data_IF_675181867980
#
_entry.id   IF_675181867980
#
_cell.length_a   1.000
_cell.length_b   1.000
_cell.length_c   1.000
_cell.angle_alpha   90.00
_cell.angle_beta   90.00
_cell.angle_gamma   90.00
#
_symmetry.space_group_name_H-M   'P 1'
#
loop_
_entity.id
_entity.type
_entity.pdbx_description
1 polymer ?
#
# COMPACT_ATOMS: atom_id res chain seq x y z
N UNK A 1 -9.36 -23.96 5.57
CA UNK A 1 -9.63 -22.97 6.82
C UNK A 1 -8.11 -22.17 7.12
N UNK A 2 -7.98 -20.91 6.34
CA UNK A 2 -6.15 -20.59 6.91
C UNK A 2 -6.64 -20.34 8.67
N UNK A 3 -5.15 -20.67 9.41
CA UNK A 3 -5.36 -20.40 10.50
C UNK A 3 -5.40 -19.05 11.46
N UNK A 4 -5.81 -18.73 12.06
CA UNK A 4 -5.88 -17.16 12.62
C UNK A 4 -4.52 -16.76 12.49
N UNK A 5 -3.97 -15.86 12.13
CA UNK A 5 -2.42 -15.50 12.75
C UNK A 5 -2.10 -15.08 13.78
N UNK A 6 -1.02 -15.29 14.31
CA UNK A 6 -0.94 -15.03 15.69
C UNK A 6 -0.57 -13.51 15.83
N UNK A 7 -1.02 -12.57 16.71
CA UNK A 7 -1.09 -11.01 17.67
C UNK A 7 0.28 -10.68 16.58
N UNK A 8 1.54 -11.08 17.13
CA UNK A 8 2.91 -10.96 16.49
C UNK A 8 2.96 -10.57 14.73
N UNK A 9 2.19 -12.04 14.49
CA UNK A 9 2.18 -11.58 12.08
C UNK A 9 1.44 -10.93 12.39
N UNK A 10 0.36 -10.68 12.54
CA UNK A 10 -0.64 -9.73 12.39
C UNK A 10 -0.20 -7.60 12.44
N UNK A 11 0.68 -8.16 13.40
CA UNK A 11 1.24 -6.81 13.60
C UNK A 11 2.53 -6.49 12.69
N UNK A 12 3.43 -7.68 12.39
CA UNK A 12 4.37 -7.02 11.50
C UNK A 12 3.38 -6.92 10.09
N UNK A 13 2.14 -7.63 9.63
CA UNK A 13 1.68 -7.46 8.42
C UNK A 13 1.13 -6.18 8.34
N UNK A 14 0.61 -5.55 9.73
CA UNK A 14 -0.05 -3.68 10.11
C UNK A 14 1.39 -3.21 9.45
N UNK A 15 2.26 -3.49 10.02
CA UNK A 15 3.35 -2.66 9.85
C UNK A 15 4.53 -2.27 8.69
N UNK A 16 4.27 -3.48 7.91
CA UNK A 16 4.94 -3.70 6.53
C UNK A 16 3.42 -3.01 5.21
N UNK A 17 2.19 -3.15 5.73
CA UNK A 17 1.32 -2.57 5.12
C UNK A 17 1.40 -0.52 5.16
N UNK A 18 1.59 -0.55 6.30
CA UNK A 18 1.89 1.19 6.40
C UNK A 18 3.06 1.70 5.55
N UNK A 19 4.31 0.75 6.25
CA UNK A 19 5.54 1.10 5.53
C UNK A 19 5.69 0.68 4.01
N UNK A 20 5.03 0.51 3.43
CA UNK A 20 4.73 0.34 1.82
C UNK A 20 3.73 1.29 1.35
N UNK A 21 2.54 1.91 2.11
CA UNK A 21 1.82 2.80 1.82
C UNK A 21 2.60 4.16 1.97
N UNK A 22 3.38 4.32 2.68
CA UNK A 22 4.03 5.85 3.30
C UNK A 22 5.66 5.71 2.01
N UNK A 23 6.06 4.41 1.59
CA UNK A 23 7.13 4.19 0.40
C UNK A 23 6.99 4.50 -0.95
N UNK A 24 5.12 4.28 -0.77
CA UNK A 24 5.05 4.60 -2.37
C UNK A 24 4.56 6.02 -2.25
N UNK A 25 3.92 6.93 -1.24
CA UNK A 25 3.29 8.52 -0.80
C UNK A 25 5.01 8.99 -0.77
N UNK A 26 5.95 8.47 -0.73
CA UNK A 26 7.28 9.49 -0.83
C UNK A 26 8.01 9.70 -2.06
N UNK A 27 7.16 8.90 -3.20
CA UNK A 27 7.70 8.80 -4.57
C UNK A 27 7.44 10.59 -5.24
N UNK A 28 6.08 10.91 -4.30
CA UNK A 28 5.73 12.51 -4.57
C UNK A 28 6.77 13.21 -4.52
N UNK A 29 7.82 13.48 -3.49
CA UNK A 29 8.91 14.58 -3.85
C UNK A 29 9.70 14.05 -4.79
N UNK A 30 10.29 13.20 -5.23
CA UNK A 30 10.71 12.61 -6.17
C UNK A 30 10.74 13.00 -7.79
N UNK A 31 9.36 12.95 -8.04
CA UNK A 31 9.03 13.52 -9.22
C UNK A 31 9.04 12.56 -10.40
N UNK A 32 9.56 11.24 -9.36
CA UNK A 32 9.63 9.81 -10.53
C UNK A 32 8.20 8.65 -10.55
N UNK A 33 7.97 8.25 -11.26
CA UNK A 33 7.23 6.98 -11.25
C UNK A 33 7.38 5.85 -10.35
N UNK A 34 6.82 5.28 -9.50
CA UNK A 34 6.63 4.43 -8.60
C UNK A 34 7.03 2.75 -9.45
N UNK A 35 8.27 2.24 -9.00
CA UNK A 35 8.44 0.65 -9.42
C UNK A 35 7.25 0.02 -9.26
N UNK A 36 6.34 -0.77 -9.46
CA UNK A 36 5.68 -1.81 -9.12
C UNK A 36 5.95 -3.24 -9.75
N UNK A 37 6.12 -4.54 -9.17
CA UNK A 37 6.21 -6.32 -9.52
C UNK A 37 4.24 -6.24 -9.77
N UNK A 38 4.21 -6.54 -11.51
CA UNK A 38 3.07 -7.01 -11.59
C UNK A 38 3.13 -7.98 -12.86
N UNK A 39 2.55 -8.88 -12.84
CA UNK A 39 2.53 -10.17 -14.13
C UNK A 39 4.32 -10.47 -14.43
N UNK A 40 5.10 -10.96 -13.06
CA UNK A 40 6.31 -11.11 -13.31
C UNK A 40 7.39 -10.38 -14.06
N UNK A 41 6.82 -8.70 -13.87
CA UNK A 41 7.74 -7.84 -14.66
C UNK A 41 7.31 -6.52 -13.81
N UNK A 42 7.96 -5.68 -13.73
CA UNK A 42 8.41 -4.32 -13.37
C UNK A 42 7.65 -3.74 -14.30
N UNK A 43 6.51 -2.73 -13.82
CA UNK A 43 5.67 -1.58 -14.39
C UNK A 43 6.37 -0.25 -13.17
N UNK A 44 5.80 1.14 -14.21
CA UNK A 44 6.27 2.02 -13.88
C UNK A 44 4.96 2.54 -13.45
N UNK A 45 4.51 3.30 -12.43
CA UNK A 45 3.00 3.78 -11.99
C UNK A 45 3.23 5.39 -11.46
N UNK A 46 2.26 6.22 -12.02
CA UNK A 46 2.07 7.08 -11.40
C UNK A 46 1.47 6.82 -9.76
N UNK A 47 1.66 7.74 -8.33
CA UNK A 47 1.52 7.67 -7.59
C UNK A 47 0.54 7.09 -7.04
N UNK A 48 -0.58 7.86 -7.43
CA UNK A 48 -2.08 7.63 -7.38
C UNK A 48 -2.42 6.35 -7.30
N UNK A 49 -2.12 5.47 -9.42
CA UNK A 49 -2.34 4.11 -9.88
C UNK A 49 -1.93 3.56 -8.52
N UNK A 50 -0.44 3.51 -8.25
CA UNK A 50 0.31 2.84 -7.50
C UNK A 50 -0.50 2.76 -6.07
N UNK A 51 -1.11 3.75 -5.51
CA UNK A 51 -1.76 3.40 -4.36
C UNK A 51 -3.18 2.63 -4.66
N UNK A 52 -3.69 2.93 -5.55
CA UNK A 52 -5.05 2.77 -6.49
C UNK A 52 -4.76 1.19 -6.75
N UNK A 53 -3.69 0.41 -6.83
CA UNK A 53 -3.42 -0.45 -6.90
C UNK A 53 -3.37 -2.08 -5.64
N UNK A 54 -3.35 -1.00 -4.21
CA UNK A 54 -3.25 -1.66 -3.28
C UNK A 54 -4.79 -2.19 -2.80
N UNK A 55 -4.94 -3.30 -2.23
CA UNK A 55 -5.68 -4.35 -1.67
C UNK A 55 -6.28 -3.84 -0.50
N UNK A 56 -5.58 -2.48 -0.02
CA UNK A 56 -6.10 -2.02 1.39
C UNK A 56 -6.28 -0.19 0.62
N UNK A 57 -6.38 -0.37 -0.45
CA UNK A 57 -6.82 1.47 -0.79
C UNK A 57 -8.63 1.81 -0.62
N UNK A 58 -9.26 0.93 -0.56
CA UNK A 58 -10.72 1.43 -0.46
C UNK A 58 -10.99 1.90 0.82
N UNK A 59 -10.28 1.05 1.69
CA UNK A 59 -10.63 0.96 3.16
C UNK A 59 -9.80 2.10 3.63
N UNK A 60 -8.39 2.48 3.31
CA UNK A 60 -7.75 3.66 3.37
C UNK A 60 -8.69 4.98 2.98
N UNK A 61 -9.24 4.86 2.22
CA UNK A 61 -9.46 6.18 1.64
C UNK A 61 -11.10 6.65 2.13
N UNK A 62 -11.61 5.32 3.04
CA UNK A 62 -13.13 5.60 3.28
C UNK A 62 -12.42 6.23 4.52
N UNK A 63 -11.29 5.36 5.37
CA UNK A 63 -10.95 6.24 6.58
C UNK A 63 -10.91 7.55 6.52
N UNK A 64 -10.07 8.33 5.71
CA UNK A 64 -9.98 9.46 5.15
C UNK A 64 -11.02 10.20 5.19
N UNK A 65 -11.79 9.95 4.24
CA UNK A 65 -13.32 11.06 4.04
C UNK A 65 -13.91 10.70 5.71
N UNK A 66 -13.98 10.00 6.44
CA UNK A 66 -14.41 9.95 7.61
C UNK A 66 -14.11 10.84 8.53
N UNK A 67 -13.19 11.63 8.96
CA UNK A 67 -12.80 12.94 9.26
C UNK A 67 -13.49 13.98 9.11
N UNK A 68 -14.85 14.32 10.14
CA UNK A 68 -15.03 15.60 9.85
C UNK A 68 -14.11 17.24 9.79
#
# INVERSE_FOLDING_TARGET
MNPPLSEETRLVVQAMMEATWKAIEGYRQTGLPVPVWRDGKVVYLSVDEALAARSDYQQRMAAKGARP
#
